data_IF_458731413410
#
_entry.id   IF_458731413410
#
_cell.length_a   1.000
_cell.length_b   1.000
_cell.length_c   1.000
_cell.angle_alpha   90.00
_cell.angle_beta   90.00
_cell.angle_gamma   90.00
#
_symmetry.space_group_name_H-M   'P 1'
#
loop_
_entity.id
_entity.type
_entity.pdbx_description
1 polymer ?
#
# COMPACT_ATOMS: atom_id res chain seq x y z
N UNK A 1 -16.03 -5.15 10.86
CA UNK A 1 -17.20 -4.69 9.92
C UNK A 1 -15.96 -3.48 9.24
N UNK A 2 -16.02 -2.73 10.86
CA UNK A 2 -15.59 -1.29 9.90
C UNK A 2 -13.96 -1.64 10.22
N UNK A 3 -13.01 -1.88 11.04
CA UNK A 3 -11.68 -2.35 10.43
C UNK A 3 -11.22 -3.10 9.48
N UNK A 4 -11.87 -4.04 9.40
CA UNK A 4 -11.66 -5.16 8.24
C UNK A 4 -11.92 -4.22 6.27
N UNK A 5 -13.12 -3.69 6.72
CA UNK A 5 -13.36 -2.13 5.26
C UNK A 5 -11.84 -1.34 5.56
N UNK A 6 -11.26 -1.15 6.32
CA UNK A 6 -10.12 0.02 6.21
C UNK A 6 -9.13 -0.34 5.85
N UNK A 7 -8.84 -1.75 6.28
CA UNK A 7 -7.80 -2.92 5.78
C UNK A 7 -7.85 -2.67 4.39
N UNK A 8 -9.07 -3.29 4.20
CA UNK A 8 -9.59 -3.92 2.52
C UNK A 8 -8.79 -2.06 1.96
N UNK A 9 -9.11 -1.42 2.22
CA UNK A 9 -9.24 -0.14 1.59
C UNK A 9 -7.54 0.37 1.15
N UNK A 10 -7.28 0.01 2.18
CA UNK A 10 -5.79 0.22 2.31
C UNK A 10 -5.00 -1.01 1.63
N UNK A 11 -5.29 -1.97 0.68
CA UNK A 11 -5.16 -2.78 0.14
C UNK A 11 -4.29 -4.04 0.44
N UNK A 12 -4.94 -4.44 2.01
CA UNK A 12 -3.86 -5.51 2.59
C UNK A 12 -5.15 -6.60 2.21
N UNK A 13 -4.24 -7.64 1.99
CA UNK A 13 -5.13 -9.03 1.27
C UNK A 13 -5.76 -9.65 2.52
N UNK A 14 -6.72 -10.29 2.27
CA UNK A 14 -7.98 -11.11 2.61
C UNK A 14 -7.33 -12.09 3.61
N UNK A 15 -7.13 -12.70 3.45
CA UNK A 15 -5.93 -13.84 4.46
C UNK A 15 -5.31 -13.11 5.65
N UNK A 16 -4.17 -11.82 5.19
CA UNK A 16 -3.72 -11.57 5.89
C UNK A 16 -4.45 -10.62 6.98
N UNK A 17 -6.45 -9.76 6.83
CA UNK A 17 -6.87 -8.93 7.38
C UNK A 17 -7.45 -10.45 8.41
N UNK A 18 -7.91 -11.17 7.69
CA UNK A 18 -8.30 -12.23 8.50
C UNK A 18 -7.56 -12.61 9.97
N UNK A 19 -6.44 -13.00 9.76
CA UNK A 19 -5.66 -13.04 10.84
C UNK A 19 -5.12 -11.97 11.49
N UNK A 20 -4.98 -10.86 11.04
CA UNK A 20 -4.81 -9.64 12.29
C UNK A 20 -5.76 -8.74 13.07
N UNK A 21 -7.17 -9.70 12.47
CA UNK A 21 -8.67 -9.23 13.17
C UNK A 21 -8.90 -10.31 14.10
N UNK A 22 -8.31 -12.17 14.02
CA UNK A 22 -8.37 -12.70 15.11
C UNK A 22 -7.36 -12.03 16.07
N UNK A 23 -5.95 -12.17 15.68
CA UNK A 23 -4.57 -11.63 16.97
C UNK A 23 -5.59 -10.62 17.69
N UNK A 24 -6.42 -9.62 16.87
CA UNK A 24 -6.74 -8.11 17.48
C UNK A 24 -7.91 -8.35 18.93
N UNK A 25 -8.47 -9.56 18.31
CA UNK A 25 -9.66 -9.97 19.56
C UNK A 25 -8.90 -10.29 21.09
N UNK A 26 -7.20 -10.87 20.75
CA UNK A 26 -6.77 -10.99 22.16
C UNK A 26 -6.20 -10.09 22.70
N UNK A 27 -6.39 -8.67 22.25
CA UNK A 27 -6.05 -7.13 22.55
C UNK A 27 -6.60 -6.79 23.91
N UNK A 28 -5.59 -6.21 25.22
CA UNK A 28 -6.08 -5.74 26.23
C UNK A 28 -7.00 -4.28 25.74
N UNK A 29 -7.27 -3.65 24.30
CA UNK A 29 -8.34 -2.83 23.84
C UNK A 29 -9.46 -3.47 23.35
N UNK A 30 -9.66 -4.73 22.89
CA UNK A 30 -10.79 -5.25 23.21
C UNK A 30 -11.53 -6.06 24.02
N UNK A 31 -10.26 -6.57 24.98
CA UNK A 31 -11.11 -6.51 26.29
C UNK A 31 -11.66 -5.89 26.92
N UNK A 32 -10.83 -4.41 27.17
CA UNK A 32 -11.43 -3.57 27.71
C UNK A 32 -12.88 -3.07 27.24
N UNK A 33 -12.83 -2.99 25.81
CA UNK A 33 -14.24 -2.82 25.40
C UNK A 33 -15.33 -4.04 25.43
N UNK A 34 -14.71 -5.27 25.79
CA UNK A 34 -15.64 -6.31 26.33
C UNK A 34 -16.45 -6.46 27.43
N UNK A 35 -15.39 -5.21 28.30
CA UNK A 35 -15.91 -5.51 30.07
C UNK A 35 -16.51 -4.15 29.83
N UNK A 36 -17.06 -3.34 28.73
CA UNK A 36 -17.95 -2.14 29.13
C UNK A 36 -17.29 -1.12 29.14
N UNK A 37 -16.10 -1.03 28.42
CA UNK A 37 -15.35 0.57 27.90
C UNK A 37 -16.16 0.90 26.86
N UNK A 38 -16.08 2.01 26.39
CA UNK A 38 -16.27 2.92 25.41
C UNK A 38 -15.51 2.01 23.90
N UNK A 39 -16.40 1.35 23.09
CA UNK A 39 -16.07 1.29 21.69
C UNK A 39 -14.76 2.19 20.88
N UNK A 40 -13.71 1.31 20.90
CA UNK A 40 -12.69 1.68 20.02
C UNK A 40 -12.92 2.83 18.78
N UNK A 41 -12.28 3.59 18.83
CA UNK A 41 -12.27 4.08 16.93
C UNK A 41 -11.94 3.43 16.15
N UNK A 42 -11.70 3.71 15.17
CA UNK A 42 -10.72 2.86 13.96
C UNK A 42 -9.30 3.38 14.28
N UNK A 43 -9.16 4.05 14.41
CA UNK A 43 -7.31 4.65 14.72
C UNK A 43 -6.60 4.12 16.06
N UNK A 44 -7.60 3.72 17.23
CA UNK A 44 -7.59 3.13 18.56
C UNK A 44 -7.00 1.67 18.13
N UNK A 45 -7.91 0.92 17.14
CA UNK A 45 -7.71 -0.41 16.27
C UNK A 45 -6.83 -1.09 15.69
N UNK A 46 -6.64 0.35 14.86
CA UNK A 46 -5.40 0.38 13.68
C UNK A 46 -4.21 0.10 14.77
N UNK A 47 -3.95 1.13 15.48
CA UNK A 47 -3.16 1.27 16.71
C UNK A 47 -2.44 -0.69 17.72
N UNK A 48 -3.47 -0.87 17.83
CA UNK A 48 -3.61 -2.04 18.73
C UNK A 48 -2.89 -3.24 17.87
N UNK A 49 -3.72 -2.74 16.12
CA UNK A 49 -3.45 -4.07 15.62
C UNK A 49 -2.15 -3.98 15.22
N UNK A 50 -1.50 -2.44 14.77
CA UNK A 50 0.41 -2.41 14.72
C UNK A 50 1.03 -2.72 15.92
N UNK A 51 0.67 -2.64 16.98
CA UNK A 51 1.70 -3.01 18.24
C UNK A 51 1.68 -4.51 18.39
N UNK A 52 1.44 -5.59 17.66
CA UNK A 52 1.58 -6.88 17.23
C UNK A 52 2.31 -6.57 16.26
N UNK A 53 3.19 -8.00 16.96
CA UNK A 53 4.86 -8.27 15.88
C UNK A 53 4.15 -8.63 14.38
N UNK A 54 3.22 -9.27 14.01
CA UNK A 54 2.77 -9.23 12.66
C UNK A 54 2.10 -8.06 12.04
N UNK A 55 1.34 -6.95 13.48
CA UNK A 55 1.26 -5.94 12.67
C UNK A 55 1.99 -4.54 11.99
N UNK A 56 3.25 -5.11 12.87
CA UNK A 56 4.49 -4.03 12.35
C UNK A 56 4.78 -4.67 11.23
N UNK A 57 4.94 -6.03 10.91
CA UNK A 57 5.19 -6.81 9.35
C UNK A 57 4.30 -6.12 8.06
N UNK A 58 3.09 -5.56 8.36
CA UNK A 58 2.36 -5.39 7.80
C UNK A 58 2.22 -4.11 7.60
N UNK A 59 2.13 -3.09 8.37
CA UNK A 59 2.85 -1.86 8.46
C UNK A 59 4.32 -1.56 7.35
N UNK A 60 4.99 -2.40 7.62
CA UNK A 60 6.45 -2.28 6.88
C UNK A 60 6.00 -2.52 5.09
N UNK A 61 5.57 -3.60 5.10
CA UNK A 61 4.95 -4.16 3.35
C UNK A 61 4.13 -3.06 2.86
N UNK A 62 3.29 -2.19 4.08
CA UNK A 62 2.02 -0.75 3.72
C UNK A 62 2.91 0.34 3.22
N UNK A 63 4.06 0.71 3.87
CA UNK A 63 5.35 1.25 4.15
C UNK A 63 6.31 1.73 2.70
N UNK A 64 6.25 -0.19 2.76
CA UNK A 64 6.98 -0.16 1.47
C UNK A 64 6.62 -0.30 -0.49
N UNK A 65 5.01 -0.76 -0.07
CA UNK A 65 4.17 -0.38 -0.91
C UNK A 65 3.61 0.91 -0.94
N UNK A 66 3.47 1.98 0.05
CA UNK A 66 3.54 3.42 -0.62
C UNK A 66 4.81 3.85 -1.15
N UNK A 67 5.88 3.38 -0.71
CA UNK A 67 7.23 3.75 -1.51
C UNK A 67 7.24 3.47 -2.63
N UNK A 68 7.07 2.58 -3.54
CA UNK A 68 6.64 1.96 -4.86
C UNK A 68 5.52 2.44 -5.42
N UNK A 69 4.44 2.99 -5.18
CA UNK A 69 3.39 3.91 -5.46
C UNK A 69 4.29 5.47 -5.62
N UNK A 70 4.93 5.50 -4.51
CA UNK A 70 5.43 6.63 -4.33
C UNK A 70 6.90 6.89 -5.75
N UNK A 71 7.11 5.97 -5.64
CA UNK A 71 8.61 5.43 -6.93
C UNK A 71 7.88 6.30 -7.99
N UNK A 72 8.85 6.96 -8.76
CA UNK A 72 8.10 7.55 -10.12
C UNK A 72 7.99 6.58 -10.88
N UNK A 73 6.96 5.79 -11.21
CA UNK A 73 6.52 4.70 -11.91
C UNK A 73 7.12 5.36 -13.47
N UNK A 74 8.14 4.42 -13.86
CA UNK A 74 8.96 4.89 -15.00
C UNK A 74 9.07 6.21 -15.34
N UNK A 75 10.24 6.59 -14.86
CA UNK A 75 10.73 8.52 -15.44
C UNK A 75 10.11 8.28 -16.62
N UNK A 76 9.54 10.04 -17.03
CA UNK A 76 9.47 9.86 -18.23
C UNK A 76 10.08 9.86 -19.66
N UNK A 77 11.23 9.87 -19.20
CA UNK A 77 12.65 9.14 -19.91
C UNK A 77 12.50 7.98 -20.51
N UNK A 78 11.44 6.69 -19.54
CA UNK A 78 11.70 5.18 -19.80
C UNK A 78 10.51 4.97 -20.60
N UNK A 79 9.58 6.27 -20.51
CA UNK A 79 7.89 6.11 -21.38
C UNK A 79 8.37 6.70 -22.24
N UNK A 80 9.18 7.67 -22.93
CA UNK A 80 9.67 8.19 -24.27
C UNK A 80 10.57 7.44 -24.84
N UNK A 81 11.37 6.49 -24.04
CA UNK A 81 12.09 5.62 -24.82
C UNK A 81 11.17 4.17 -25.48
N UNK A 82 10.21 3.79 -24.58
CA UNK A 82 9.21 3.34 -24.96
C UNK A 82 8.22 3.28 -26.00
N UNK A 83 8.24 4.80 -26.26
CA UNK A 83 7.45 5.28 -27.59
C UNK A 83 8.35 5.12 -28.57
N UNK A 84 9.49 5.65 -28.72
CA UNK A 84 10.66 5.54 -29.48
C UNK A 84 10.67 4.18 -30.29
N UNK A 85 10.57 3.52 -29.44
CA UNK A 85 10.80 1.19 -29.35
C UNK A 85 9.55 0.95 -30.87
N UNK A 86 8.51 2.07 -30.68
CA UNK A 86 7.39 1.58 -31.16
C UNK A 86 7.02 2.66 -32.77
N UNK A 87 8.01 3.40 -32.68
CA UNK A 87 7.99 3.80 -34.36
C UNK A 87 9.01 3.12 -35.08
N UNK A 88 8.84 3.56 -36.77
CA UNK A 88 9.44 2.84 -37.46
C UNK A 88 10.89 3.55 -37.43
N UNK A 89 12.31 2.78 -37.99
CA UNK A 89 13.40 3.47 -37.53
C UNK A 89 13.92 4.27 -38.09
N UNK A 90 13.26 5.06 -39.25
CA UNK A 90 13.50 5.89 -40.14
C UNK A 90 13.21 7.06 -39.33
N UNK A 91 11.87 7.19 -38.02
CA UNK A 91 10.97 8.36 -37.38
C UNK A 91 12.10 8.39 -35.94
N UNK A 92 12.77 7.59 -35.77
CA UNK A 92 13.09 7.25 -34.46
C UNK A 92 13.93 8.47 -33.93
N UNK A 93 15.23 9.03 -34.59
CA UNK A 93 15.98 9.76 -34.61
C UNK A 93 15.44 10.86 -34.92
N UNK A 94 14.55 11.27 -35.26
CA UNK A 94 13.53 12.65 -35.48
C UNK A 94 12.87 12.83 -33.92
N UNK A 95 12.30 11.80 -34.01
CA UNK A 95 11.76 11.79 -32.57
C UNK A 95 12.51 11.82 -31.07
N UNK A 96 13.29 11.18 -31.05
CA UNK A 96 14.65 11.30 -29.92
C UNK A 96 15.34 12.67 -29.95
N UNK A 97 15.78 13.33 -31.14
CA UNK A 97 15.90 14.94 -30.81
C UNK A 97 14.79 15.99 -30.49
N UNK A 98 13.41 15.55 -30.69
CA UNK A 98 12.47 16.40 -30.66
C UNK A 98 12.11 16.17 -28.80
N UNK A 99 12.64 14.93 -28.69
CA UNK A 99 12.50 14.69 -27.17
C UNK A 99 13.77 14.94 -25.91
N UNK A 100 14.67 15.65 -27.00
CA UNK A 100 15.67 15.97 -25.94
C UNK A 100 16.71 14.59 -25.51
N UNK A 101 16.66 13.56 -26.21
CA UNK A 101 17.40 12.46 -25.60
C UNK A 101 18.00 12.01 -26.96
N UNK A 102 18.67 12.27 -27.88
CA UNK A 102 20.19 12.29 -28.77
C UNK A 102 20.66 13.43 -29.09
#
# INVERSE_FOLDING_TARGET
MRLDRHLADQGVPEAARDHFLAELTGTELIRSYLNGAPEPTIDEMTKAVYATEQGKLLREILDEAGQLDAAPKATAREEQLRHLATLPAAKRITEARRLGLA
#
